data_IF_664273494589
#
_entry.id   IF_664273494589
#
_cell.length_a   1.000
_cell.length_b   1.000
_cell.length_c   1.000
_cell.angle_alpha   90.00
_cell.angle_beta   90.00
_cell.angle_gamma   90.00
#
_symmetry.space_group_name_H-M   'P 1'
#
loop_
_entity.id
_entity.type
_entity.pdbx_description
1 polymer ?
#
# COMPACT_ATOMS: atom_id res chain seq x y z
N UNK A 1 -18.35 12.86 22.46
CA UNK A 1 -18.59 13.82 20.83
C UNK A 1 -17.90 13.28 19.93
N UNK A 2 -18.86 13.11 18.67
CA UNK A 2 -19.10 11.81 17.68
C UNK A 2 -17.80 11.08 17.34
N UNK A 3 -17.96 10.33 17.88
CA UNK A 3 -17.16 9.24 16.78
C UNK A 3 -17.59 8.79 15.28
N UNK A 4 -17.11 9.18 14.57
CA UNK A 4 -16.84 9.15 12.96
C UNK A 4 -16.33 7.57 12.91
N UNK A 5 -16.95 6.50 13.08
CA UNK A 5 -17.13 5.15 12.46
C UNK A 5 -17.25 5.44 10.57
N UNK A 6 -15.97 5.95 10.28
CA UNK A 6 -16.13 6.02 9.28
C UNK A 6 -15.52 4.89 8.68
N UNK A 7 -16.71 4.12 8.00
CA UNK A 7 -16.92 2.61 7.82
C UNK A 7 -16.29 3.33 6.01
N UNK A 8 -15.28 3.03 5.62
CA UNK A 8 -14.77 2.67 4.48
C UNK A 8 -14.81 1.07 3.94
N UNK A 9 -15.77 0.77 3.23
CA UNK A 9 -15.83 0.10 2.41
C UNK A 9 -15.22 -0.59 1.41
N UNK A 10 -13.69 -1.71 1.69
CA UNK A 10 -12.68 -2.45 0.64
C UNK A 10 -14.14 -3.20 0.02
N UNK A 11 -14.02 -3.01 -1.30
CA UNK A 11 -15.43 -4.76 -1.93
C UNK A 11 -13.99 -5.74 -2.40
N UNK A 12 -13.48 -5.58 -2.32
CA UNK A 12 -12.09 -6.57 -2.76
C UNK A 12 -10.47 -6.33 -2.33
N UNK A 13 -10.37 -7.23 -1.57
CA UNK A 13 -9.75 -7.18 -0.13
C UNK A 13 -9.48 -9.28 -0.97
N UNK A 14 -7.53 -9.23 -1.43
CA UNK A 14 -7.01 -10.29 -1.12
C UNK A 14 -6.50 -10.87 0.15
N UNK A 15 -5.97 -11.61 0.56
CA UNK A 15 -5.39 -12.23 1.55
C UNK A 15 -4.03 -13.26 0.95
N UNK A 16 -2.98 -12.98 0.76
CA UNK A 16 -1.80 -13.75 0.64
C UNK A 16 -2.27 -15.15 1.54
N UNK A 17 -2.21 -16.59 0.56
CA UNK A 17 -2.88 -18.03 1.07
C UNK A 17 -1.57 -18.72 2.47
N UNK A 18 -0.48 -17.73 2.78
CA UNK A 18 0.30 -18.07 3.66
C UNK A 18 -0.46 -16.99 4.97
N UNK A 19 -0.55 -16.30 5.31
CA UNK A 19 -1.38 -15.60 6.18
C UNK A 19 -2.36 -16.15 6.96
N UNK A 20 -3.51 -17.21 6.83
CA UNK A 20 -4.52 -17.95 6.77
C UNK A 20 -4.18 -18.08 8.28
N UNK A 21 -2.94 -18.27 8.47
CA UNK A 21 -2.97 -19.77 10.06
C UNK A 21 -2.82 -18.23 11.60
N UNK A 22 -3.27 -17.03 11.34
CA UNK A 22 -3.45 -16.10 12.14
C UNK A 22 -4.93 -15.96 12.67
N UNK A 23 -4.96 -16.81 14.19
CA UNK A 23 -6.38 -16.75 14.95
C UNK A 23 -6.97 -15.53 15.42
N UNK A 24 -7.56 -14.59 14.43
CA UNK A 24 -8.62 -13.07 15.01
C UNK A 24 -9.24 -12.83 13.54
N UNK A 25 -10.73 -13.07 14.55
CA UNK A 25 -12.06 -12.36 13.78
C UNK A 25 -12.06 -11.53 13.02
N UNK A 26 -11.48 -10.60 12.64
CA UNK A 26 -11.22 -9.47 12.08
C UNK A 26 -10.11 -9.58 11.07
N UNK A 27 -10.83 -8.78 9.58
CA UNK A 27 -9.70 -8.68 8.59
C UNK A 27 -8.49 -7.60 9.15
N UNK A 28 -7.35 -7.96 9.37
CA UNK A 28 -5.97 -6.40 9.67
C UNK A 28 -5.95 -6.18 8.31
N UNK A 29 -5.50 -4.57 8.29
CA UNK A 29 -5.02 -4.06 7.27
C UNK A 29 -3.40 -4.66 6.83
N UNK A 30 -2.70 -4.95 7.74
CA UNK A 30 -1.78 -6.06 7.59
C UNK A 30 -1.72 -7.08 6.57
N UNK A 31 -3.30 -7.71 6.21
CA UNK A 31 -3.51 -9.07 5.42
C UNK A 31 -3.57 -8.54 3.96
N UNK A 32 -4.01 -7.35 3.66
CA UNK A 32 -4.02 -6.72 2.58
C UNK A 32 -3.20 -6.48 1.02
N UNK A 33 -3.26 -7.64 0.16
CA UNK A 33 -2.40 -7.87 -0.51
C UNK A 33 -2.30 -6.73 -1.86
N UNK A 34 -4.07 -6.06 -2.42
CA UNK A 34 -4.43 -5.63 -3.44
C UNK A 34 -5.98 -5.05 -3.11
N UNK A 35 -5.78 -3.59 -3.49
CA UNK A 35 -7.07 -2.96 -3.56
C UNK A 35 -8.29 -2.51 -4.47
N UNK A 36 -9.43 -3.32 -4.35
CA UNK A 36 -10.40 -3.36 -5.25
C UNK A 36 -11.73 -2.24 -4.46
N UNK A 37 -11.98 -1.20 -5.53
CA UNK A 37 -13.39 -0.30 -5.53
C UNK A 37 -14.23 -0.61 -6.79
N UNK A 38 -15.38 -1.29 -5.92
CA UNK A 38 -16.94 -1.28 -7.25
C UNK A 38 -17.57 -0.27 -7.15
N UNK A 39 -18.04 0.18 -8.26
CA UNK A 39 -19.41 1.20 -8.13
C UNK A 39 -20.20 1.03 -9.10
N UNK A 40 -21.79 0.96 -9.15
CA UNK A 40 -22.78 1.73 -9.81
C UNK A 40 -23.04 2.15 -11.12
N UNK A 41 -21.93 2.94 -10.74
CA UNK A 41 -22.13 4.48 -11.78
C UNK A 41 -20.92 4.50 -11.98
N UNK A 42 -20.94 5.49 -13.76
CA UNK A 42 -19.42 6.06 -13.81
C UNK A 42 -19.86 7.57 -13.95
N UNK A 43 -19.36 8.45 -12.95
CA UNK A 43 -19.14 10.07 -13.47
C UNK A 43 -18.03 10.43 -13.00
N UNK A 44 -17.58 11.62 -13.54
CA UNK A 44 -15.90 11.78 -13.72
C UNK A 44 -15.71 12.62 -11.89
N UNK A 45 -16.67 12.97 -11.59
CA UNK A 45 -17.00 13.28 -9.75
C UNK A 45 -16.77 11.53 -9.31
N UNK A 46 -17.45 11.15 -9.51
CA UNK A 46 -16.96 9.41 -8.81
C UNK A 46 -15.73 8.87 -8.97
N UNK A 47 -15.10 9.20 -10.11
CA UNK A 47 -13.71 8.68 -10.14
C UNK A 47 -12.36 9.39 -9.33
N UNK A 48 -12.86 10.80 -9.41
CA UNK A 48 -11.97 11.79 -8.12
C UNK A 48 -12.49 11.11 -6.87
N UNK A 49 -13.40 10.91 -6.67
CA UNK A 49 -14.06 10.43 -5.39
C UNK A 49 -13.55 8.92 -5.13
N UNK A 50 -13.74 8.40 -5.97
CA UNK A 50 -12.47 6.84 -5.80
C UNK A 50 -11.41 7.12 -6.20
N UNK A 51 -10.59 7.68 -6.49
CA UNK A 51 -9.06 7.60 -6.48
C UNK A 51 -8.74 8.34 -4.99
N UNK A 52 -9.85 9.17 -4.32
CA UNK A 52 -9.47 9.81 -2.72
C UNK A 52 -9.49 8.42 -1.87
N UNK A 53 -10.72 7.71 -2.52
CA UNK A 53 -10.77 6.83 -1.76
C UNK A 53 -9.64 5.47 -1.20
N UNK A 54 -9.52 5.32 -2.52
CA UNK A 54 -8.41 4.38 -2.98
C UNK A 54 -7.08 4.94 -2.13
N UNK A 55 -6.73 5.92 -2.46
CA UNK A 55 -5.67 6.88 -1.64
C UNK A 55 -5.21 6.35 -0.33
N UNK A 56 -6.41 6.87 0.10
CA UNK A 56 -6.70 6.56 1.45
C UNK A 56 -6.71 5.40 2.16
N UNK A 57 -6.90 4.24 1.84
CA UNK A 57 -6.40 2.69 1.83
C UNK A 57 -5.35 2.33 1.46
N UNK A 58 -4.60 2.62 0.27
CA UNK A 58 -3.22 2.60 0.52
C UNK A 58 -2.22 3.07 1.40
N UNK A 59 -2.56 4.21 1.77
CA UNK A 59 -1.72 4.77 2.87
C UNK A 59 -2.22 4.07 4.12
N UNK A 60 -3.10 3.26 4.71
CA UNK A 60 -3.30 2.27 5.68
C UNK A 60 -2.27 1.13 5.22
N UNK A 61 -2.67 1.05 4.25
CA UNK A 61 -1.67 -0.54 3.75
C UNK A 61 -0.38 0.45 4.04
N UNK A 62 0.46 1.24 3.54
CA UNK A 62 1.48 1.80 3.92
C UNK A 62 2.09 1.43 5.34
N UNK A 63 0.69 2.32 6.34
CA UNK A 63 1.10 2.06 7.20
C UNK A 63 1.66 0.69 8.83
N UNK A 64 0.76 0.03 7.99
CA UNK A 64 0.56 -1.55 8.22
C UNK A 64 2.07 -2.59 7.62
N UNK A 65 2.15 -1.97 7.10
CA UNK A 65 3.08 -2.54 6.02
C UNK A 65 4.31 -1.59 5.69
N UNK A 66 5.23 -1.23 6.36
CA UNK A 66 6.09 -0.62 6.23
C UNK A 66 7.28 -0.45 5.09
N UNK A 67 7.56 -1.78 4.88
CA UNK A 67 8.49 -2.41 4.07
C UNK A 67 7.60 -2.77 2.24
N UNK A 68 6.72 -2.22 2.32
CA UNK A 68 6.24 -1.86 1.19
C UNK A 68 6.27 -0.57 1.09
N UNK A 69 6.91 -0.86 -0.87
CA UNK A 69 6.79 0.48 -1.67
C UNK A 69 5.57 0.58 -2.21
N UNK A 70 4.85 -0.26 -2.47
CA UNK A 70 3.65 -0.23 -3.70
C UNK A 70 2.93 -1.04 -3.46
N UNK A 71 1.36 -0.31 -3.95
CA UNK A 71 -0.32 -1.15 -4.01
C UNK A 71 -0.51 -1.30 -5.03
N UNK A 72 -0.73 -2.48 -5.78
CA UNK A 72 -1.71 -2.63 -7.08
C UNK A 72 -3.03 -2.21 -6.30
N UNK A 73 -3.91 -1.57 -7.33
CA UNK A 73 -5.31 -1.52 -7.19
C UNK A 73 -6.04 -1.56 -8.04
N UNK A 74 -7.40 -1.52 -8.07
CA UNK A 74 -8.13 -1.63 -9.35
C UNK A 74 -9.87 -0.75 -9.15
N UNK A 75 -10.05 0.21 -9.59
CA UNK A 75 -11.71 0.62 -9.80
C UNK A 75 -12.64 -0.23 -10.82
N UNK A 76 -13.51 -0.71 -10.68
CA UNK A 76 -14.43 -1.27 -11.26
C UNK A 76 -15.63 -0.14 -11.43
N UNK A 77 -16.26 0.36 -12.71
CA UNK A 77 -17.60 1.04 -12.70
C UNK A 77 -18.67 0.15 -13.13
N UNK A 78 -19.76 0.65 -13.58
CA UNK A 78 -20.62 -0.15 -14.40
C UNK A 78 -19.97 -1.00 -15.30
N UNK A 79 -19.67 -0.40 -16.25
CA UNK A 79 -19.07 -0.59 -17.97
C UNK A 79 -17.58 -0.73 -17.64
N UNK A 80 -17.37 0.17 -16.88
CA UNK A 80 -15.67 0.53 -17.01
C UNK A 80 -14.82 0.35 -16.34
N UNK A 81 -13.46 -0.36 -16.28
CA UNK A 81 -12.51 0.11 -15.45
C UNK A 81 -10.90 0.61 -15.51
N UNK A 82 -10.79 0.77 -14.23
CA UNK A 82 -8.85 1.51 -14.15
C UNK A 82 -8.08 0.30 -13.34
N UNK A 83 -6.91 0.72 -13.77
CA UNK A 83 -5.84 -0.39 -12.95
C UNK A 83 -4.68 1.03 -12.55
N UNK A 84 -4.28 1.00 -10.82
CA UNK A 84 -3.68 1.78 -10.15
C UNK A 84 -2.42 1.12 -9.35
N UNK A 85 -1.53 1.75 -9.68
CA UNK A 85 -0.49 1.20 -8.61
C UNK A 85 -0.16 2.71 -7.92
N UNK A 86 -0.42 2.48 -6.48
CA UNK A 86 -0.30 3.43 -5.45
C UNK A 86 1.30 3.13 -5.05
N UNK A 87 2.26 4.55 -4.73
CA UNK A 87 3.13 4.33 -4.00
C UNK A 87 3.05 5.17 -3.13
N UNK A 88 4.63 6.04 -2.19
CA UNK A 88 4.21 6.95 -1.02
C UNK A 88 4.45 8.28 -1.95
N UNK A 89 5.02 8.25 -3.10
CA UNK A 89 5.26 9.42 -3.94
C UNK A 89 3.58 10.39 -4.53
N UNK A 90 2.33 8.84 -4.76
CA UNK A 90 1.29 9.39 -5.46
C UNK A 90 1.01 7.94 -6.41
N UNK A 91 0.19 7.91 -7.62
CA UNK A 91 -0.73 7.22 -7.92
C UNK A 91 -0.16 6.83 -9.51
N UNK A 92 -0.25 5.78 -10.19
CA UNK A 92 -0.42 5.64 -11.52
C UNK A 92 -0.84 5.10 -11.77
N UNK A 93 -1.81 5.23 -12.89
CA UNK A 93 -3.08 4.86 -13.84
C UNK A 93 -3.04 4.49 -15.10
N UNK A 94 -3.60 3.46 -15.61
CA UNK A 94 -3.58 2.92 -16.85
C UNK A 94 -4.82 3.67 -17.47
N UNK A 95 -5.23 4.40 -17.11
CA UNK A 95 -6.50 5.18 -18.10
C UNK A 95 -7.65 3.59 -18.13
N UNK A 96 -8.48 4.70 -18.43
CA UNK A 96 -10.12 3.85 -18.38
C UNK A 96 -10.40 2.85 -19.49
N UNK A 97 -10.49 1.52 -19.40
CA UNK A 97 -10.98 0.32 -19.70
C UNK A 97 -12.29 0.27 -20.12
N UNK A 98 -13.46 -0.24 -21.08
CA UNK A 98 -14.34 -0.51 -21.30
C UNK A 98 -14.56 -2.17 -20.92
N UNK A 99 -15.62 -2.93 -20.13
CA UNK A 99 -15.90 -3.90 -20.01
C UNK A 99 -16.45 -4.79 -21.21
N UNK A 100 -16.73 -4.30 -21.23
CA UNK A 100 -17.40 -4.79 -23.26
C UNK A 100 -16.18 -5.51 -23.93
N UNK A 101 -15.19 -4.49 -24.50
CA UNK A 101 -13.98 -4.63 -25.01
C UNK A 101 -13.14 -5.02 -23.99
N UNK A 102 -13.08 -5.22 -23.02
CA UNK A 102 -11.54 -5.26 -22.45
C UNK A 102 -11.64 -6.37 -21.19
N UNK A 103 -12.70 -6.92 -21.00
CA UNK A 103 -13.01 -8.07 -19.87
C UNK A 103 -11.20 -8.85 -19.34
N UNK A 104 -11.22 -9.13 -20.97
CA UNK A 104 -9.88 -9.99 -20.63
C UNK A 104 -8.37 -9.19 -19.59
N UNK A 105 -8.60 -8.36 -19.81
CA UNK A 105 -7.46 -7.62 -19.35
C UNK A 105 -8.07 -7.39 -17.66
N UNK A 106 -9.12 -7.28 -17.62
CA UNK A 106 -9.20 -7.02 -16.11
C UNK A 106 -9.14 -8.75 -15.56
N UNK A 107 -9.42 -9.90 -16.24
CA UNK A 107 -9.21 -11.16 -15.34
C UNK A 107 -7.82 -11.01 -15.25
N UNK A 108 -7.05 -10.93 -16.49
CA UNK A 108 -5.66 -11.22 -16.24
C UNK A 108 -5.14 -10.40 -15.36
N UNK A 109 -5.47 -8.82 -15.14
CA UNK A 109 -4.77 -8.13 -13.96
C UNK A 109 -5.03 -9.11 -12.46
N UNK A 110 -6.72 -9.15 -12.17
CA UNK A 110 -6.70 -10.38 -11.10
C UNK A 110 -6.12 -11.62 -10.96
N UNK A 111 -5.91 -12.14 -12.03
CA UNK A 111 -5.09 -13.43 -12.27
C UNK A 111 -3.36 -12.99 -11.77
N UNK A 112 -2.92 -12.03 -12.76
CA UNK A 112 -1.89 -11.69 -12.17
C UNK A 112 -1.66 -11.39 -10.87
N UNK A 113 -2.15 -10.81 -10.05
CA UNK A 113 -2.29 -10.09 -8.48
C UNK A 113 -2.11 -11.49 -7.34
N UNK A 114 -2.81 -12.75 -7.81
CA UNK A 114 -3.28 -13.91 -7.23
C UNK A 114 -1.90 -14.43 -7.30
N UNK A 115 -0.78 -14.20 -8.82
CA UNK A 115 -0.05 -15.24 -8.62
C UNK A 115 1.31 -14.62 -8.81
N UNK A 116 1.04 -13.19 -8.46
CA UNK A 116 2.18 -12.08 -7.88
C UNK A 116 3.23 -12.42 -7.30
N UNK A 117 4.82 -12.78 -6.84
CA UNK A 117 5.45 -12.83 -5.97
C UNK A 117 5.42 -11.56 -4.96
N UNK A 118 5.91 -11.66 -3.95
CA UNK A 118 5.82 -10.53 -2.50
C UNK A 118 6.13 -9.88 -2.91
N UNK A 119 7.13 -9.54 -3.88
CA UNK A 119 8.24 -8.81 -4.81
C UNK A 119 7.05 -7.77 -5.88
N UNK A 120 6.62 -8.88 -6.16
CA UNK A 120 5.59 -8.18 -7.41
C UNK A 120 4.71 -7.43 -6.89
N UNK A 121 4.01 -7.50 -5.74
CA UNK A 121 3.35 -6.66 -5.08
C UNK A 121 3.53 -5.97 -4.22
N UNK A 122 5.31 -5.84 -3.95
CA UNK A 122 5.88 -4.74 -3.48
C UNK A 122 6.32 -4.73 -2.41
N UNK A 123 6.52 -5.69 -2.10
CA UNK A 123 7.45 -5.95 -0.50
C UNK A 123 9.02 -6.19 -0.88
N UNK A 124 9.24 -5.32 -0.40
CA UNK A 124 11.24 -5.23 0.26
C UNK A 124 11.78 -6.68 0.33
N UNK A 125 12.59 -6.94 -0.40
CA UNK A 125 12.95 -8.28 -0.83
C UNK A 125 14.38 -8.52 0.21
N UNK A 126 15.02 -7.31 0.20
CA UNK A 126 16.39 -7.23 1.21
C UNK A 126 15.86 -6.82 2.54
N UNK A 127 14.28 -6.85 3.18
CA UNK A 127 14.37 -6.97 3.71
C UNK A 127 13.67 -8.37 4.60
N UNK A 128 14.07 -9.34 5.54
CA UNK A 128 14.08 -10.38 6.22
C UNK A 128 12.86 -10.16 7.13
N UNK A 129 12.27 -11.18 7.16
CA UNK A 129 11.06 -11.19 8.39
C UNK A 129 11.14 -12.52 9.36
N UNK A 130 11.59 -12.39 10.83
CA UNK A 130 11.81 -13.41 11.40
C UNK A 130 11.20 -13.49 12.99
N UNK A 131 10.53 -14.31 12.95
CA UNK A 131 9.75 -14.09 14.57
C UNK A 131 9.00 -12.83 14.36
N UNK A 132 8.78 -11.74 13.59
CA UNK A 132 7.76 -10.86 13.50
C UNK A 132 8.71 -9.62 13.64
N UNK A 133 10.06 -10.06 13.71
CA UNK A 133 11.05 -8.63 13.64
C UNK A 133 12.05 -8.72 12.71
N UNK A 134 12.07 -7.34 11.90
CA UNK A 134 12.95 -7.37 10.74
C UNK A 134 14.14 -6.98 10.43
N UNK A 135 14.72 -7.97 9.82
CA UNK A 135 16.36 -7.19 9.54
C UNK A 135 16.61 -7.09 8.36
N UNK A 136 17.67 -6.40 8.04
CA UNK A 136 18.28 -5.60 6.93
C UNK A 136 19.61 -6.31 7.04
N UNK A 137 20.83 -6.92 5.80
CA UNK A 137 21.87 -7.65 5.65
C UNK A 137 22.77 -6.39 5.01
N UNK A 138 23.94 -6.17 6.03
CA UNK A 138 24.70 -4.76 4.80
C UNK A 138 25.66 -5.87 4.59
N UNK A 139 26.48 -5.78 3.49
CA UNK A 139 27.55 -6.35 2.91
C UNK A 139 28.66 -5.72 2.11
N UNK A 140 29.50 -6.01 3.87
CA UNK A 140 30.75 -4.56 3.42
C UNK A 140 31.73 -5.87 2.14
N UNK A 141 31.70 -4.91 1.06
CA UNK A 141 32.50 -5.79 0.02
C UNK A 141 34.17 -5.51 0.42
N UNK A 142 34.28 -4.76 1.11
CA UNK A 142 36.09 -4.26 1.55
C UNK A 142 36.74 -5.15 2.69
N UNK A 143 35.61 -5.12 3.57
CA UNK A 143 35.70 -6.19 4.19
C UNK A 143 35.53 -7.44 4.74
N UNK A 144 34.82 -7.78 3.34
CA UNK A 144 34.52 -9.15 3.00
C UNK A 144 33.28 -9.64 4.15
N UNK A 145 32.64 -8.70 4.78
CA UNK A 145 31.74 -9.12 5.79
C UNK A 145 29.98 -8.83 5.43
N UNK A 146 29.54 -9.42 6.14
CA UNK A 146 28.08 -9.27 6.39
C UNK A 146 27.38 -8.42 7.95
N UNK A 147 26.81 -7.60 7.98
CA UNK A 147 26.19 -7.26 9.45
C UNK A 147 24.83 -7.18 9.19
N UNK A 148 23.85 -7.76 10.06
CA UNK A 148 22.61 -7.99 10.21
C UNK A 148 22.25 -6.89 10.82
N UNK A 149 21.25 -5.77 10.75
CA UNK A 149 20.71 -4.98 11.62
C UNK A 149 19.23 -5.18 11.76
N UNK A 150 18.49 -5.09 13.05
CA UNK A 150 16.92 -4.89 13.42
C UNK A 150 16.57 -3.56 12.88
N UNK A 151 15.47 -3.39 12.10
CA UNK A 151 14.42 -2.36 11.97
C UNK A 151 13.42 -2.66 12.43
N UNK A 152 13.65 -1.16 13.43
CA UNK A 152 11.85 -1.01 13.92
C UNK A 152 11.22 0.03 13.68
N UNK A 153 10.72 -0.03 11.77
CA UNK A 153 10.03 0.71 11.16
C UNK A 153 8.96 1.85 12.06
N UNK A 154 9.15 2.83 12.35
CA UNK A 154 8.13 3.96 12.81
C UNK A 154 7.33 4.47 11.91
N UNK A 155 6.14 4.52 11.73
CA UNK A 155 5.06 5.18 10.70
C UNK A 155 5.34 6.45 10.93
N UNK A 156 5.79 7.37 9.82
CA UNK A 156 6.14 8.56 9.80
C UNK A 156 4.84 9.57 9.89
N UNK A 157 3.56 8.88 9.69
CA UNK A 157 2.41 10.16 9.48
C UNK A 157 1.50 9.32 10.58
N UNK A 158 1.02 9.87 11.84
CA UNK A 158 0.18 9.43 12.55
C UNK A 158 -1.11 10.01 12.19
N UNK A 159 -2.37 8.86 11.43
CA UNK A 159 -3.26 9.69 10.94
C UNK A 159 -3.91 10.30 12.71
N UNK A 160 -3.87 11.62 12.71
CA UNK A 160 -4.84 11.51 14.26
C UNK A 160 -3.98 12.73 14.84
N UNK A 161 -2.48 13.01 15.12
CA UNK A 161 -1.89 14.55 15.11
C UNK A 161 -1.37 15.21 14.29
N UNK A 162 -1.89 16.14 13.99
CA UNK A 162 -1.55 17.29 13.11
C UNK A 162 -0.23 18.03 14.30
N UNK A 163 1.47 17.28 14.17
CA UNK A 163 2.53 18.26 14.84
C UNK A 163 2.44 19.49 14.13
N UNK A 164 2.44 20.55 14.69
CA UNK A 164 2.22 21.86 13.94
C UNK A 164 4.05 21.91 14.07
N UNK A 165 4.93 22.29 12.63
CA UNK A 165 5.85 22.21 12.74
C UNK A 165 6.17 23.66 12.46
N UNK A 166 6.29 23.81 13.62
CA UNK A 166 6.94 25.97 13.62
C UNK A 166 8.63 25.27 13.20
N UNK A 167 8.82 26.12 11.94
CA UNK A 167 9.95 26.39 11.34
C UNK A 167 10.73 27.33 11.76
N UNK A 168 11.42 27.39 12.94
CA UNK A 168 12.44 28.61 13.07
C UNK A 168 13.23 28.65 12.05
N UNK A 169 13.45 30.00 12.35
CA UNK A 169 13.99 30.95 11.24
C UNK A 169 15.97 30.69 10.98
N UNK A 170 16.17 30.55 9.96
CA UNK A 170 17.65 30.11 10.11
C UNK A 170 18.84 30.19 11.01
N UNK A 171 19.66 29.33 11.53
CA UNK A 171 21.13 29.55 12.09
C UNK A 171 21.60 28.16 11.79
N UNK A 172 22.48 28.40 10.91
CA UNK A 172 23.68 27.03 10.98
C UNK A 172 23.76 26.51 11.74
N UNK A 173 24.12 25.07 10.62
CA UNK A 173 25.01 24.09 12.06
C UNK A 173 24.75 22.64 11.59
N UNK A 174 25.95 22.67 10.46
CA UNK A 174 25.89 20.99 9.73
C UNK A 174 26.00 20.06 10.60
N UNK A 175 24.70 19.20 10.18
CA UNK A 175 24.81 17.81 10.73
C UNK A 175 24.64 16.56 9.54
N UNK A 176 24.74 15.75 9.02
CA UNK A 176 24.63 14.47 8.06
C UNK A 176 23.86 13.55 8.57
N UNK A 177 22.34 13.41 7.98
CA UNK A 177 21.92 12.17 7.68
C UNK A 177 21.58 11.92 6.61
N UNK A 178 21.98 10.48 6.38
CA UNK A 178 21.69 9.93 5.21
C UNK A 178 19.56 9.90 5.08
#
# INVERSE_FOLDING_TARGET
MKDTDNNYQADFLTKGIESSKAHGNGHQWSDVIVLGEFTKQSSADQRNEKFYQLSRLALQVFYTKPFRHFVHGFTAFESNFELWVFNRSGAYISGLFTLEKDKEKLVRAICSYLLMSDQELGMDSSIQQIDGRSFVSIHDEKLKKSSEFEINPKPFLWLGHYVHVEVPASKHLTKVNL
#
